data_IF_994981914665
#
_entry.id   IF_994981914665
#
_cell.length_a   1.000
_cell.length_b   1.000
_cell.length_c   1.000
_cell.angle_alpha   90.00
_cell.angle_beta   90.00
_cell.angle_gamma   90.00
#
_symmetry.space_group_name_H-M   'P 1'
#
loop_
_entity.id
_entity.type
_entity.pdbx_description
1 polymer ?
#
# COMPACT_ATOMS: atom_id res chain seq x y z
N UNK A 1 16.36 19.61 12.03
CA UNK A 1 15.88 18.67 11.26
C UNK A 1 14.44 19.47 11.27
N UNK A 2 14.09 20.79 12.01
CA UNK A 2 12.97 21.51 11.79
C UNK A 2 13.30 22.41 10.96
N UNK A 3 14.84 23.24 10.98
CA UNK A 3 14.95 24.15 9.84
C UNK A 3 15.27 23.60 8.14
N UNK A 4 15.35 22.22 8.26
CA UNK A 4 15.81 21.20 6.86
C UNK A 4 14.45 21.35 6.25
N UNK A 5 12.98 20.99 7.42
CA UNK A 5 11.83 20.94 7.01
C UNK A 5 11.30 22.03 6.43
N UNK A 6 11.70 23.62 6.88
CA UNK A 6 11.37 24.62 6.45
C UNK A 6 12.08 24.99 5.27
N UNK A 7 12.89 24.80 4.88
CA UNK A 7 13.62 25.13 3.77
C UNK A 7 13.50 24.43 2.53
N UNK A 8 13.05 22.84 2.59
CA UNK A 8 12.09 22.30 1.68
C UNK A 8 10.73 22.71 1.61
N UNK A 9 10.04 23.25 2.57
CA UNK A 9 8.71 23.78 2.53
C UNK A 9 8.83 24.93 1.67
N UNK A 10 9.60 25.71 1.63
CA UNK A 10 9.85 27.16 1.25
C UNK A 10 10.57 26.68 -0.62
N UNK A 11 11.34 25.59 -0.65
CA UNK A 11 11.35 25.23 -2.14
C UNK A 11 10.63 24.10 -3.54
N UNK A 12 9.02 23.69 -2.15
CA UNK A 12 8.05 23.57 -2.70
C UNK A 12 7.22 22.27 -2.10
N UNK A 13 7.86 21.89 -1.55
CA UNK A 13 7.40 20.45 -0.98
C UNK A 13 6.19 20.47 -0.47
N UNK A 14 5.27 19.12 -0.64
CA UNK A 14 3.95 19.58 -0.05
C UNK A 14 3.78 18.73 1.18
N UNK A 15 4.30 18.37 2.15
CA UNK A 15 4.34 18.08 3.62
C UNK A 15 5.66 17.35 4.15
N UNK A 16 5.36 16.51 4.78
CA UNK A 16 6.23 15.73 5.48
C UNK A 16 5.67 14.33 5.60
N UNK A 17 6.64 13.03 5.36
CA UNK A 17 5.48 11.64 6.16
C UNK A 17 6.62 10.87 6.88
N UNK A 18 5.37 10.81 7.93
CA UNK A 18 6.38 9.61 9.14
C UNK A 18 5.49 8.22 9.38
N UNK A 19 6.45 7.38 9.87
CA UNK A 19 5.87 5.96 10.17
C UNK A 19 5.55 5.56 11.77
N UNK A 20 5.14 5.03 12.16
CA UNK A 20 4.26 4.52 13.35
C UNK A 20 3.97 3.00 13.08
N UNK A 21 5.07 2.36 11.99
CA UNK A 21 4.90 0.88 11.26
C UNK A 21 6.16 0.04 12.48
N UNK A 22 5.42 -0.73 12.66
CA UNK A 22 5.83 -1.58 13.69
C UNK A 22 7.17 -2.50 12.82
N UNK A 23 6.70 -2.85 11.23
CA UNK A 23 7.24 -3.66 10.14
C UNK A 23 8.31 -2.63 9.22
N UNK A 24 8.08 -1.46 9.73
CA UNK A 24 9.48 -0.32 8.86
C UNK A 24 10.98 -0.60 9.71
N UNK A 25 11.45 -1.11 9.46
CA UNK A 25 12.34 -1.99 9.75
C UNK A 25 13.61 -1.70 8.87
N UNK A 26 14.90 -0.74 9.63
CA UNK A 26 15.78 -0.77 8.63
C UNK A 26 17.00 -2.03 9.20
N UNK A 27 17.86 -2.04 8.94
CA UNK A 27 19.14 -3.01 8.45
C UNK A 27 19.32 -3.56 10.35
N UNK A 28 19.28 -5.15 10.13
CA UNK A 28 19.17 -6.08 11.36
C UNK A 28 18.07 -5.73 11.76
N UNK A 29 16.84 -5.44 11.48
CA UNK A 29 15.88 -5.45 12.06
C UNK A 29 15.50 -4.13 13.07
N UNK A 30 16.21 -3.04 12.80
CA UNK A 30 16.30 -2.17 13.40
C UNK A 30 15.03 -0.48 13.41
N UNK A 31 14.40 -0.35 13.99
CA UNK A 31 13.50 0.57 14.05
C UNK A 31 13.96 1.46 13.29
N UNK A 32 13.07 2.02 11.75
CA UNK A 32 13.51 3.19 11.31
C UNK A 32 13.58 4.80 12.45
N UNK A 33 14.53 5.75 12.11
CA UNK A 33 14.61 6.49 13.03
C UNK A 33 13.14 7.64 13.48
N UNK A 34 12.51 7.65 12.18
CA UNK A 34 11.07 8.15 12.60
C UNK A 34 10.51 7.52 13.76
N UNK A 35 10.36 6.52 13.54
CA UNK A 35 9.33 5.49 14.31
C UNK A 35 10.17 5.97 16.34
N UNK A 36 11.19 6.34 16.49
CA UNK A 36 11.64 6.71 17.72
C UNK A 36 11.43 8.24 17.82
N UNK A 37 10.92 8.84 17.06
CA UNK A 37 10.80 10.50 17.09
C UNK A 37 10.20 10.55 18.57
N UNK A 38 9.64 11.34 19.18
CA UNK A 38 9.13 11.74 20.31
C UNK A 38 8.14 12.85 20.22
N UNK A 39 6.88 13.26 20.91
CA UNK A 39 6.24 14.41 20.86
C UNK A 39 6.68 15.85 20.68
N UNK A 40 8.17 16.03 20.81
CA UNK A 40 9.07 17.31 21.20
C UNK A 40 9.11 17.41 19.39
N UNK A 41 9.96 16.57 18.90
CA UNK A 41 10.22 16.23 17.55
C UNK A 41 8.83 16.50 16.60
N UNK A 42 8.30 15.74 16.87
CA UNK A 42 6.66 15.99 16.08
C UNK A 42 6.44 17.21 15.79
N UNK A 43 6.04 17.54 17.12
CA UNK A 43 5.47 19.40 17.18
C UNK A 43 6.59 20.14 16.59
N UNK A 44 7.70 20.13 17.09
CA UNK A 44 8.87 20.93 15.87
C UNK A 44 8.54 20.91 14.74
N UNK A 45 7.97 19.75 13.86
CA UNK A 45 7.47 19.73 12.53
C UNK A 45 6.19 20.53 12.33
N UNK A 46 5.26 20.07 13.19
CA UNK A 46 4.09 20.75 12.81
C UNK A 46 4.06 22.02 13.64
N UNK A 47 5.20 22.59 13.84
CA UNK A 47 5.32 23.87 14.03
C UNK A 47 5.63 24.94 12.62
N UNK A 48 6.75 24.12 11.74
CA UNK A 48 6.85 24.53 11.04
C UNK A 48 5.76 24.58 9.78
N UNK A 49 4.55 24.02 9.65
CA UNK A 49 3.99 23.45 8.64
C UNK A 49 2.73 24.69 9.09
N UNK A 50 2.81 25.03 10.23
CA UNK A 50 1.59 26.12 10.92
C UNK A 50 2.41 27.22 10.93
N UNK A 51 3.66 27.42 10.75
CA UNK A 51 3.93 28.76 10.38
C UNK A 51 3.66 28.91 9.05
N UNK A 52 3.94 28.10 8.43
CA UNK A 52 3.72 28.38 6.83
C UNK A 52 2.02 28.58 6.35
N UNK A 53 1.65 27.97 7.10
CA UNK A 53 0.43 27.63 6.82
C UNK A 53 0.09 27.39 5.27
N UNK A 54 0.83 25.60 5.17
CA UNK A 54 0.44 25.19 3.97
C UNK A 54 0.97 24.05 4.29
N UNK A 55 0.75 22.99 3.85
CA UNK A 55 1.38 21.49 3.71
C UNK A 55 0.42 20.15 3.90
N UNK A 56 0.60 19.14 3.71
CA UNK A 56 -0.29 18.19 4.62
C UNK A 56 0.96 16.90 5.36
N UNK A 57 0.59 16.56 6.75
CA UNK A 57 1.22 15.77 7.16
C UNK A 57 0.38 13.93 6.78
N UNK A 58 1.31 13.20 6.40
CA UNK A 58 1.55 11.58 6.14
C UNK A 58 1.63 10.71 6.75
N UNK A 59 1.26 9.57 7.74
CA UNK A 59 1.34 8.93 8.89
C UNK A 59 1.31 7.46 8.20
N UNK A 60 2.07 6.48 8.33
CA UNK A 60 1.34 5.19 8.33
C UNK A 60 1.32 4.62 9.86
N UNK A 61 0.48 4.15 10.15
CA UNK A 61 -0.08 4.03 11.33
C UNK A 61 0.03 2.15 11.33
N UNK A 62 -0.40 1.50 12.22
CA UNK A 62 0.04 0.18 11.90
C UNK A 62 -0.15 -0.87 12.93
N UNK A 63 -1.23 -0.78 14.15
CA UNK A 63 -1.58 -1.84 15.01
C UNK A 63 -1.93 -2.47 14.82
N UNK A 64 -2.93 -2.11 13.83
CA UNK A 64 -4.43 -2.51 13.05
C UNK A 64 -4.68 -1.31 11.40
N UNK A 65 -4.84 -2.44 10.70
CA UNK A 65 -5.19 -1.59 9.11
C UNK A 65 -6.37 -1.50 9.23
N UNK A 66 -7.50 -1.96 10.15
CA UNK A 66 -9.01 -1.69 10.63
C UNK A 66 -9.20 -0.85 11.51
N UNK A 67 -8.52 -0.81 12.33
CA UNK A 67 -8.71 0.19 13.23
C UNK A 67 -7.49 1.25 13.85
N UNK A 68 -7.80 1.94 14.49
CA UNK A 68 -6.86 2.93 14.93
C UNK A 68 -7.10 3.07 16.61
N UNK A 69 -5.86 2.28 17.52
CA UNK A 69 -5.85 2.29 18.72
C UNK A 69 -5.60 3.52 19.16
N UNK A 70 -5.76 4.05 20.52
CA UNK A 70 -5.80 5.03 21.32
C UNK A 70 -4.38 5.48 21.37
N UNK A 71 -3.07 4.89 21.29
CA UNK A 71 -2.18 5.50 21.10
C UNK A 71 -1.78 6.12 19.41
N UNK A 72 -2.42 5.88 18.85
CA UNK A 72 -2.74 6.30 17.17
C UNK A 72 -3.64 7.07 17.08
N UNK A 73 -4.48 7.30 17.95
CA UNK A 73 -5.65 8.50 18.17
C UNK A 73 -4.92 9.64 18.38
N UNK A 74 -4.03 9.59 19.62
CA UNK A 74 -3.45 10.58 20.47
C UNK A 74 -2.49 11.12 19.55
N UNK A 75 -1.50 10.10 18.97
CA UNK A 75 -0.65 10.83 17.52
C UNK A 75 -1.64 11.33 16.66
N UNK A 76 -2.82 11.25 15.93
CA UNK A 76 -3.25 12.05 15.08
C UNK A 76 -3.73 13.22 15.22
N UNK A 77 -4.43 13.20 16.69
CA UNK A 77 -4.88 14.08 17.41
C UNK A 77 -3.66 15.68 17.65
N UNK A 78 -2.89 14.63 18.15
CA UNK A 78 -1.63 15.89 18.32
C UNK A 78 -1.41 16.28 17.06
N UNK A 79 -1.31 15.74 15.88
CA UNK A 79 -0.56 16.08 14.56
C UNK A 79 -1.26 17.27 14.25
N UNK A 80 -3.05 16.71 14.14
CA UNK A 80 -4.05 17.62 13.79
C UNK A 80 -3.52 18.95 14.09
N UNK A 81 -4.10 18.91 16.06
CA UNK A 81 -4.05 20.17 16.59
C UNK A 81 -2.51 20.76 16.60
N UNK A 82 -1.73 20.10 16.35
CA UNK A 82 -0.50 21.39 16.53
C UNK A 82 -0.09 21.73 15.30
N UNK A 83 -0.09 21.53 14.07
CA UNK A 83 -0.39 21.80 12.88
C UNK A 83 -1.46 22.53 11.90
N UNK A 84 -1.96 22.53 12.73
CA UNK A 84 -3.79 23.00 12.14
C UNK A 84 -3.62 22.66 10.47
N UNK A 85 -3.06 21.77 10.09
CA UNK A 85 -2.81 21.03 8.82
C UNK A 85 -3.88 20.18 8.35
N UNK A 86 -4.10 19.55 7.21
CA UNK A 86 -4.94 17.83 7.10
C UNK A 86 -3.55 16.67 7.38
N UNK A 87 -3.95 16.03 7.91
CA UNK A 87 -3.69 14.58 8.07
C UNK A 87 -3.87 13.58 7.39
N UNK A 88 -3.20 12.99 6.63
CA UNK A 88 -3.83 11.60 6.18
C UNK A 88 -2.90 10.28 6.54
N UNK A 89 -3.75 9.23 6.97
CA UNK A 89 -3.12 8.09 7.44
C UNK A 89 -3.19 7.28 6.34
N UNK A 90 -2.02 5.98 6.26
CA UNK A 90 -2.00 4.69 6.32
C UNK A 90 -2.28 3.61 6.56
N UNK A 91 -3.25 2.63 7.46
CA UNK A 91 -4.44 2.46 5.95
C UNK A 91 -5.19 2.07 6.66
N UNK A 92 -6.59 2.12 5.89
CA UNK A 92 -7.82 1.88 6.65
C UNK A 92 -8.61 0.62 5.06
N UNK A 93 -8.47 -0.49 5.49
CA UNK A 93 -8.52 -1.46 5.36
C UNK A 93 -9.75 -2.66 6.09
N UNK A 94 -10.14 -3.14 5.21
CA UNK A 94 -11.13 -4.42 5.48
C UNK A 94 -10.27 -5.27 5.51
N UNK A 95 -10.93 -6.17 7.05
CA UNK A 95 -10.46 -7.54 7.31
C UNK A 95 -11.59 -8.48 7.32
N UNK A 96 -11.11 -10.03 6.97
CA UNK A 96 -12.21 -10.37 6.71
C UNK A 96 -13.23 -10.84 8.06
N UNK A 97 -12.26 -10.96 9.52
CA UNK A 97 -12.04 -11.49 10.56
C UNK A 97 -13.54 -10.56 11.49
N UNK A 98 -13.33 -9.30 10.68
CA UNK A 98 -14.40 -8.36 11.24
C UNK A 98 -14.63 -7.32 10.59
N UNK A 99 -16.23 -7.52 9.71
CA UNK A 99 -16.55 -7.18 8.63
C UNK A 99 -17.09 -5.61 8.34
N UNK A 100 -16.95 -4.96 10.41
CA UNK A 100 -17.46 -3.89 10.77
C UNK A 100 -16.35 -2.90 11.11
N UNK A 101 -15.09 -3.30 11.35
CA UNK A 101 -14.12 -2.59 12.03
C UNK A 101 -13.94 -1.17 11.26
N UNK A 102 -13.63 -1.22 10.18
CA UNK A 102 -13.35 0.12 9.12
C UNK A 102 -14.75 0.92 9.40
N UNK A 103 -16.18 0.79 9.44
CA UNK A 103 -16.93 1.96 9.68
C UNK A 103 -17.34 1.80 11.29
N UNK A 104 -17.08 0.73 12.54
CA UNK A 104 -16.50 1.45 13.68
C UNK A 104 -15.64 2.28 13.75
N UNK A 105 -14.17 2.33 13.30
CA UNK A 105 -13.53 3.26 13.18
C UNK A 105 -13.64 4.23 12.75
N UNK A 106 -13.98 4.72 11.60
CA UNK A 106 -15.04 6.14 11.24
C UNK A 106 -16.07 6.62 12.05
N UNK A 107 -16.32 5.79 12.84
CA UNK A 107 -17.29 6.64 13.68
C UNK A 107 -16.39 6.93 15.16
N UNK A 108 -15.47 6.52 15.63
CA UNK A 108 -14.76 6.77 16.73
C UNK A 108 -13.65 7.64 16.36
N UNK A 109 -13.03 7.86 15.22
CA UNK A 109 -12.74 9.22 14.80
C UNK A 109 -13.19 9.98 13.87
N UNK A 110 -14.21 10.17 13.81
CA UNK A 110 -15.50 11.39 13.28
C UNK A 110 -14.87 12.84 13.84
N UNK A 111 -14.40 13.07 15.33
CA UNK A 111 -14.38 14.65 15.13
C UNK A 111 -12.54 14.58 14.82
N UNK A 112 -11.70 13.80 14.38
CA UNK A 112 -10.71 13.63 14.04
C UNK A 112 -10.52 14.30 12.25
N UNK A 113 -11.78 13.44 11.79
CA UNK A 113 -12.57 13.39 10.53
C UNK A 113 -12.63 15.18 10.18
N UNK A 114 -13.26 15.49 10.89
CA UNK A 114 -13.98 16.83 11.20
C UNK A 114 -12.91 17.64 11.09
N UNK A 115 -11.86 18.29 11.35
CA UNK A 115 -10.79 18.85 11.83
C UNK A 115 -9.64 18.25 10.58
N UNK A 116 -9.77 17.33 9.65
CA UNK A 116 -9.34 17.06 8.45
C UNK A 116 -8.07 16.27 8.55
N UNK A 117 -8.29 15.36 9.74
CA UNK A 117 -8.00 14.01 9.20
C UNK A 117 -8.84 12.71 8.21
N UNK A 118 -7.58 12.26 7.57
CA UNK A 118 -8.43 11.53 6.62
C UNK A 118 -7.56 10.62 5.95
N UNK A 119 -8.42 8.94 6.49
CA UNK A 119 -8.16 7.50 6.02
C UNK A 119 -8.03 7.91 4.49
N UNK A 120 -6.90 6.63 4.33
CA UNK A 120 -6.25 6.46 3.18
C UNK A 120 -6.95 5.08 2.88
N UNK A 121 -7.19 4.24 1.65
CA UNK A 121 -7.87 3.15 1.26
C UNK A 121 -7.57 3.07 0.00
N UNK A 122 -7.34 1.36 -0.24
CA UNK A 122 -7.69 0.68 -1.92
C UNK A 122 -8.91 0.55 -2.12
N UNK A 123 -9.37 0.57 -3.41
CA UNK A 123 -10.26 0.08 -4.07
C UNK A 123 -9.98 -1.25 -4.10
N UNK A 124 -8.60 -1.82 -4.56
CA UNK A 124 -8.17 -3.17 -4.89
C UNK A 124 -8.07 -4.21 -3.83
N UNK A 125 -8.21 -5.68 -3.78
CA UNK A 125 -7.49 -6.51 -2.40
C UNK A 125 -6.18 -6.27 -2.71
N UNK A 126 -5.37 -5.75 -0.88
CA UNK A 126 -4.34 -5.76 -0.86
C UNK A 126 -3.17 -7.07 -0.88
N UNK A 127 -2.53 -7.21 -2.29
CA UNK A 127 -2.01 -8.48 -2.63
C UNK A 127 -0.43 -8.18 -2.26
N UNK A 128 0.03 -9.10 -1.46
CA UNK A 128 1.69 -8.94 -0.96
C UNK A 128 2.44 -10.63 -1.90
N UNK A 129 3.55 -9.81 -2.45
CA UNK A 129 4.15 -10.94 -3.03
C UNK A 129 5.55 -11.53 -1.87
N UNK A 130 5.27 -12.68 -1.33
CA UNK A 130 6.38 -13.15 -0.15
C UNK A 130 7.07 -14.28 -0.81
N UNK A 131 8.34 -13.99 -0.53
CA UNK A 131 9.41 -15.30 -0.58
C UNK A 131 10.22 -15.56 1.15
N UNK A 132 11.09 -16.56 1.36
CA UNK A 132 11.93 -16.54 2.45
C UNK A 132 13.13 -16.26 2.58
N UNK A 133 13.57 -16.00 1.05
CA UNK A 133 14.76 -15.20 1.60
C UNK A 133 14.91 -13.57 2.13
N UNK A 134 14.16 -13.00 2.07
CA UNK A 134 13.54 -11.57 2.13
C UNK A 134 12.16 -11.67 2.78
N UNK A 135 11.88 -12.23 4.26
CA UNK A 135 10.82 -12.21 4.52
C UNK A 135 10.23 -11.24 5.39
N UNK A 136 9.88 -10.39 4.43
CA UNK A 136 9.33 -8.49 4.97
C UNK A 136 8.37 -8.85 6.01
N UNK A 137 7.48 -9.48 5.41
CA UNK A 137 5.98 -9.45 6.14
C UNK A 137 5.79 -10.48 7.66
N UNK A 138 7.09 -10.54 8.00
CA UNK A 138 7.32 -11.22 9.28
C UNK A 138 8.34 -10.72 10.07
N UNK A 139 8.93 -9.25 9.45
CA UNK A 139 9.88 -8.60 9.79
C UNK A 139 9.78 -8.50 11.53
N UNK A 140 8.63 -7.72 11.75
CA UNK A 140 8.37 -7.60 13.21
C UNK A 140 7.85 -8.71 13.98
N UNK A 141 7.99 -9.90 13.70
CA UNK A 141 8.00 -10.98 14.50
C UNK A 141 9.81 -11.40 15.65
N UNK A 142 9.27 -11.37 16.40
CA UNK A 142 10.53 -11.78 17.24
C UNK A 142 10.98 -12.85 16.67
N UNK A 143 10.77 -14.46 16.44
CA UNK A 143 11.08 -15.36 15.94
C UNK A 143 11.81 -15.28 14.30
N UNK A 144 11.70 -13.92 13.72
CA UNK A 144 12.58 -14.34 12.11
C UNK A 144 13.02 -13.29 12.53
N UNK A 145 13.66 -12.72 13.67
CA UNK A 145 14.53 -11.76 13.82
C UNK A 145 16.03 -12.97 13.92
N UNK A 146 16.60 -14.42 14.15
CA UNK A 146 17.74 -14.89 13.69
C UNK A 146 17.68 -15.46 12.33
N UNK A 147 16.23 -15.34 11.38
CA UNK A 147 16.58 -15.23 9.86
C UNK A 147 16.97 -14.13 9.00
N UNK A 148 16.47 -13.16 9.83
CA UNK A 148 16.87 -11.99 8.62
C UNK A 148 18.25 -11.05 8.42
N UNK A 149 18.78 -11.59 7.34
CA UNK A 149 20.14 -10.99 7.05
C UNK A 149 21.05 -11.99 6.54
N UNK A 150 20.58 -13.32 6.75
CA UNK A 150 21.22 -14.74 6.66
C UNK A 150 21.58 -14.86 4.93
N UNK A 151 22.51 -15.86 5.07
CA UNK A 151 22.38 -16.87 4.10
C UNK A 151 21.61 -17.74 3.84
N UNK A 152 21.34 -17.94 2.49
CA UNK A 152 20.10 -19.27 2.30
C UNK A 152 20.65 -20.53 3.03
N UNK A 153 21.49 -20.84 3.12
CA UNK A 153 21.65 -22.36 3.88
C UNK A 153 21.63 -22.09 5.42
N UNK A 154 21.87 -20.97 5.97
CA UNK A 154 21.15 -20.40 7.17
C UNK A 154 20.05 -20.50 7.55
N UNK A 155 19.92 -19.84 6.89
CA UNK A 155 18.18 -19.29 7.02
C UNK A 155 17.61 -20.91 6.85
N UNK A 156 17.78 -21.49 5.86
CA UNK A 156 17.06 -22.88 5.56
C UNK A 156 17.20 -23.55 6.98
N UNK A 157 18.19 -23.94 7.72
CA UNK A 157 18.45 -24.64 8.59
C UNK A 157 17.78 -24.18 9.76
N UNK A 158 17.95 -23.14 10.12
CA UNK A 158 16.99 -22.24 11.21
C UNK A 158 15.37 -22.68 11.04
N UNK A 159 14.41 -22.41 9.54
CA UNK A 159 13.34 -22.68 9.85
C UNK A 159 13.15 -24.07 9.67
N UNK A 160 13.89 -25.54 9.51
CA UNK A 160 14.11 -26.82 9.64
C UNK A 160 13.38 -26.80 11.08
N UNK A 161 14.30 -25.70 12.45
CA UNK A 161 14.18 -26.52 13.24
C UNK A 161 13.20 -26.40 14.16
N UNK A 162 12.53 -27.21 15.06
CA UNK A 162 11.19 -27.54 15.68
C UNK A 162 11.06 -26.21 16.56
N UNK A 163 12.39 -25.81 17.00
CA UNK A 163 12.13 -24.51 17.95
C UNK A 163 11.65 -23.32 17.35
N UNK A 164 11.92 -22.86 15.96
CA UNK A 164 11.41 -21.89 14.65
C UNK A 164 9.85 -22.50 14.75
N UNK A 165 9.79 -23.27 14.03
CA UNK A 165 8.53 -23.64 13.78
C UNK A 165 7.45 -23.26 14.99
N UNK A 166 7.30 -23.82 16.09
CA UNK A 166 6.82 -23.97 17.48
C UNK A 166 6.44 -22.23 17.46
N UNK A 167 7.60 -21.17 17.67
CA UNK A 167 7.52 -19.95 17.66
C UNK A 167 6.94 -19.32 16.98
N UNK A 168 7.16 -19.66 15.69
CA UNK A 168 6.16 -18.98 14.33
C UNK A 168 5.27 -19.19 14.68
N UNK A 169 4.42 -20.42 14.91
CA UNK A 169 2.85 -20.78 14.89
C UNK A 169 2.34 -19.74 16.46
N UNK A 170 3.41 -19.98 17.13
CA UNK A 170 2.49 -19.28 18.44
C UNK A 170 2.33 -17.91 18.33
N UNK A 171 4.00 -17.02 17.50
CA UNK A 171 3.60 -15.57 16.68
C UNK A 171 2.14 -16.06 15.93
N UNK A 172 2.20 -15.98 15.04
CA UNK A 172 0.83 -16.11 13.94
C UNK A 172 -0.25 -16.02 14.91
N UNK A 173 -0.35 -16.65 16.46
CA UNK A 173 -2.04 -16.52 17.07
C UNK A 173 -2.22 -14.89 17.33
N UNK A 174 -0.96 -14.40 17.30
CA UNK A 174 -1.09 -13.20 18.29
C UNK A 174 -0.64 -11.37 17.55
N UNK A 175 -0.60 -11.83 16.19
CA UNK A 175 -0.23 -11.07 14.85
C UNK A 175 -1.15 -10.57 14.50
N UNK A 176 -1.51 -9.45 14.27
CA UNK A 176 -2.86 -8.29 13.70
C UNK A 176 -2.49 -8.24 12.09
N UNK A 177 -1.61 -8.63 11.69
CA UNK A 177 -1.52 -7.97 9.88
C UNK A 177 -1.23 -9.29 9.44
N UNK A 178 -0.91 -10.47 10.02
CA UNK A 178 -1.20 -12.11 9.42
C UNK A 178 -2.04 -12.75 9.77
N UNK A 179 -2.94 -12.58 8.71
CA UNK A 179 -3.91 -13.70 9.74
C UNK A 179 -4.53 -14.88 9.97
N UNK A 180 -2.96 -15.97 9.48
CA UNK A 180 -3.05 -17.44 9.08
C UNK A 180 -4.06 -18.10 8.05
N UNK A 181 -4.77 -16.82 7.02
CA UNK A 181 -5.25 -17.37 6.16
C UNK A 181 -4.40 -18.07 4.70
N UNK A 182 -4.45 -19.21 4.71
CA UNK A 182 -3.59 -20.23 4.44
C UNK A 182 -4.38 -20.24 3.00
N UNK A 183 -5.86 -20.48 2.70
CA UNK A 183 -6.35 -20.64 2.31
C UNK A 183 -6.46 -19.40 0.78
N UNK A 184 -6.03 -18.35 1.07
CA UNK A 184 -5.68 -16.98 0.27
C UNK A 184 -4.54 -16.69 -0.21
N UNK A 185 -3.42 -17.51 0.35
CA UNK A 185 -1.94 -17.61 0.25
C UNK A 185 -1.80 -18.82 -1.28
N UNK A 186 -1.02 -17.98 -2.22
CA UNK A 186 -1.05 -19.14 -3.41
C UNK A 186 0.39 -18.96 -4.26
N UNK A 187 0.34 -20.36 -4.48
CA UNK A 187 1.84 -20.34 -4.95
C UNK A 187 2.07 -19.68 -6.65
N UNK A 188 2.86 -18.68 -6.76
CA UNK A 188 2.82 -17.94 -7.85
C UNK A 188 3.83 -18.51 -8.33
N UNK A 189 5.32 -18.40 -8.11
CA UNK A 189 6.49 -18.88 -9.04
C UNK A 189 7.42 -19.68 -8.05
N UNK A 190 7.76 -20.68 -8.77
CA UNK A 190 9.17 -21.79 -8.64
C UNK A 190 10.38 -21.56 -9.38
N UNK A 191 11.28 -21.83 -8.47
CA UNK A 191 12.06 -22.41 -9.30
C UNK A 191 13.29 -23.20 -10.01
N UNK A 192 12.43 -23.91 -8.69
CA UNK A 192 12.72 -25.96 -8.65
C UNK A 192 11.43 -26.39 -10.13
N UNK A 193 11.76 -26.86 -10.76
CA UNK A 193 11.10 -27.23 -12.20
C UNK A 193 9.92 -28.31 -11.61
N UNK A 194 10.38 -29.79 -10.53
CA UNK A 194 9.63 -29.82 -9.78
C UNK A 194 8.48 -29.73 -9.12
N UNK A 195 8.42 -28.78 -9.00
CA UNK A 195 7.21 -28.02 -7.70
C UNK A 195 6.36 -26.86 -9.27
N UNK A 196 6.47 -26.97 -10.40
CA UNK A 196 5.98 -25.96 -11.21
C UNK A 196 4.26 -26.94 -10.98
N UNK A 197 3.95 -27.92 -10.78
CA UNK A 197 2.71 -28.28 -10.91
C UNK A 197 1.85 -27.60 -9.60
N UNK A 198 1.95 -26.74 -8.57
CA UNK A 198 2.00 -26.06 -7.70
C UNK A 198 1.05 -24.77 -7.91
N UNK A 199 1.98 -24.22 -8.82
CA UNK A 199 1.44 -23.11 -9.23
C UNK A 199 0.10 -22.43 -9.35
N UNK A 200 -0.95 -21.87 -8.48
CA UNK A 200 -1.97 -21.34 -8.61
C UNK A 200 -2.65 -22.35 -8.14
N UNK A 201 -2.22 -22.93 -7.05
CA UNK A 201 -2.72 -23.99 -5.39
C UNK A 201 -2.45 -22.83 -4.45
N UNK A 202 -3.34 -22.96 -3.20
CA UNK A 202 -3.18 -22.38 -2.22
C UNK A 202 -2.83 -23.23 -1.23
N UNK A 203 -2.11 -22.59 -0.03
CA UNK A 203 -1.44 -23.75 0.75
C UNK A 203 -2.14 -24.45 1.36
N UNK A 204 -3.16 -23.75 1.47
CA UNK A 204 -4.33 -24.68 2.64
C UNK A 204 -4.72 -26.10 1.89
N UNK A 205 -4.74 -26.16 0.73
CA UNK A 205 -4.93 -27.31 -0.21
C UNK A 205 -4.03 -28.06 -0.59
N UNK A 206 -2.38 -27.12 -0.84
CA UNK A 206 -1.63 -28.35 -0.96
C UNK A 206 -1.08 -28.91 0.59
N UNK A 207 -1.74 -28.24 1.52
CA UNK A 207 -1.12 -29.05 3.15
C UNK A 207 -2.27 -30.20 3.29
N UNK A 208 -3.20 -29.56 3.23
CA UNK A 208 -4.54 -30.75 3.30
C UNK A 208 -4.21 -32.14 2.49
N UNK A 209 -4.17 -32.02 0.64
CA UNK A 209 -3.53 -33.18 0.48
C UNK A 209 -2.11 -34.03 0.35
N UNK A 210 -1.18 -33.21 1.53
CA UNK A 210 -0.14 -34.20 1.91
C UNK A 210 -0.48 -33.88 3.25
N UNK A 211 -1.47 -34.25 3.97
CA UNK A 211 -2.01 -34.36 5.50
C UNK A 211 -1.37 -33.52 6.47
N UNK A 212 -0.61 -31.83 5.92
CA UNK A 212 0.26 -31.78 6.86
C UNK A 212 -0.63 -30.47 7.33
N UNK A 213 0.31 -29.90 8.18
CA UNK A 213 0.03 -28.60 8.96
C UNK A 213 0.27 -27.51 7.85
N UNK A 214 -0.70 -26.38 7.67
CA UNK A 214 -0.13 -25.34 6.78
C UNK A 214 0.56 -25.20 6.97
N UNK A 215 1.19 -24.16 8.12
CA UNK A 215 2.39 -23.64 8.77
C UNK A 215 4.05 -23.95 8.19
N UNK A 216 3.91 -25.99 8.32
CA UNK A 216 4.60 -26.20 8.00
C UNK A 216 4.70 -27.12 6.36
N UNK A 217 4.16 -27.33 5.71
CA UNK A 217 3.84 -26.77 4.61
C UNK A 217 4.22 -25.96 3.82
N UNK A 218 4.02 -24.38 3.88
CA UNK A 218 4.64 -23.33 3.50
C UNK A 218 5.86 -23.12 4.10
N UNK A 219 6.21 -23.35 5.03
CA UNK A 219 7.92 -23.46 5.31
C UNK A 219 8.82 -24.36 4.45
N UNK A 220 8.11 -25.67 4.26
CA UNK A 220 8.44 -26.87 3.54
C UNK A 220 8.90 -26.95 2.20
N UNK A 221 7.79 -25.64 1.47
CA UNK A 221 7.47 -25.64 -0.14
C UNK A 221 8.87 -24.90 -0.37
N UNK A 222 8.67 -23.01 0.45
CA UNK A 222 9.95 -22.54 0.73
C UNK A 222 11.00 -23.19 0.83
N UNK A 223 11.66 -23.97 1.70
CA UNK A 223 12.54 -24.66 1.67
C UNK A 223 13.25 -25.54 0.34
N UNK A 224 12.41 -26.33 0.05
CA UNK A 224 12.11 -27.15 -1.42
C UNK A 224 12.71 -26.35 -2.27
N UNK A 225 12.10 -25.01 -2.10
CA UNK A 225 12.64 -24.06 -3.73
C UNK A 225 13.80 -23.55 -3.42
N UNK A 226 14.50 -23.25 -2.42
CA UNK A 226 16.05 -22.66 -1.94
C UNK A 226 15.62 -21.73 -1.54
N UNK A 227 14.06 -21.22 -1.14
CA UNK A 227 13.55 -19.91 -0.35
C UNK A 227 12.81 -18.64 -1.23
N UNK A 228 13.40 -19.52 -2.80
CA UNK A 228 13.08 -18.49 -4.17
C UNK A 228 11.44 -18.75 -4.45
N UNK A 229 10.21 -19.71 -3.61
CA UNK A 229 9.13 -19.26 -4.30
C UNK A 229 8.61 -18.38 -3.78
N UNK A 230 7.80 -17.89 -4.74
CA UNK A 230 7.32 -16.67 -4.67
C UNK A 230 5.87 -17.43 -4.03
N UNK A 231 4.83 -16.35 -3.37
CA UNK A 231 3.72 -16.94 -2.90
C UNK A 231 2.80 -15.43 -3.09
N UNK A 232 1.70 -15.24 -3.59
CA UNK A 232 0.89 -14.40 -3.54
C UNK A 232 -0.23 -14.90 -2.05
N UNK A 233 -0.16 -13.31 -1.51
CA UNK A 233 -0.84 -13.26 -0.43
C UNK A 233 -2.12 -11.77 -0.18
N UNK A 234 -3.33 -12.58 -0.18
CA UNK A 234 -4.18 -11.32 -0.18
C UNK A 234 -4.58 -11.34 1.13
N UNK A 235 -4.03 -10.33 1.33
CA UNK A 235 -3.81 -9.74 2.78
C UNK A 235 -5.28 -9.19 3.46
N UNK A 236 -5.63 -8.03 3.13
CA UNK A 236 -6.88 -7.15 3.15
C UNK A 236 -7.65 -6.68 1.68
N UNK A 237 -8.75 -6.35 2.00
CA UNK A 237 -9.73 -6.11 1.05
C UNK A 237 -9.77 -7.07 0.68
N UNK A 238 -9.66 -8.28 1.04
CA UNK A 238 -10.13 -9.51 -0.11
C UNK A 238 -11.66 -10.13 -0.46
N UNK A 239 -12.54 -9.64 1.09
CA UNK A 239 -13.50 -9.64 0.42
C UNK A 239 -14.27 -8.40 -0.15
N UNK A 240 -14.52 -9.02 -1.06
CA UNK A 240 -15.45 -8.23 -2.38
C UNK A 240 -16.74 -7.41 -1.79
N UNK A 241 -17.33 -7.81 -0.79
CA UNK A 241 -18.73 -7.67 -0.62
C UNK A 241 -18.56 -6.16 0.54
N UNK A 242 -17.52 -5.90 1.03
CA UNK A 242 -17.11 -4.88 1.93
C UNK A 242 -16.70 -3.74 1.10
N UNK A 243 -16.23 -3.97 -0.28
CA UNK A 243 -15.39 -2.71 -0.78
C UNK A 243 -16.39 -1.55 -0.84
N UNK A 244 -17.07 -1.93 -1.72
CA UNK A 244 -18.10 -0.68 -2.04
C UNK A 244 -18.81 -0.09 -0.91
N UNK A 245 -18.73 -0.24 0.77
CA UNK A 245 -18.94 0.77 1.35
C UNK A 245 -17.61 1.31 1.74
N UNK A 246 -16.35 1.05 1.40
CA UNK A 246 -15.03 1.91 1.84
C UNK A 246 -14.76 2.86 0.55
N UNK A 247 -15.43 2.50 -0.40
CA UNK A 247 -14.85 3.41 -1.71
C UNK A 247 -16.07 4.24 -2.12
N UNK A 248 -17.02 4.53 -1.63
CA UNK A 248 -18.04 4.99 -1.66
C UNK A 248 -18.15 6.04 -0.58
N UNK A 249 -17.55 6.11 0.25
CA UNK A 249 -17.51 6.70 1.90
C UNK A 249 -17.03 7.93 1.33
N UNK A 250 -17.65 9.03 1.81
CA UNK A 250 -16.85 10.69 1.25
C UNK A 250 -15.62 10.96 2.40
N UNK A 251 -15.23 9.88 3.72
CA UNK A 251 -14.63 10.41 4.55
C UNK A 251 -13.16 9.97 4.47
N UNK A 252 -12.86 9.03 3.16
CA UNK A 252 -12.07 8.24 2.52
C UNK A 252 -11.85 8.87 1.44
N UNK A 253 -10.07 8.48 1.82
CA UNK A 253 -9.29 9.01 -0.14
C UNK A 253 -8.99 7.76 -0.27
N UNK A 254 -9.35 7.65 -1.53
CA UNK A 254 -9.28 6.32 -2.46
C UNK A 254 -7.67 6.69 -3.01
N UNK A 255 -6.78 5.62 -2.53
CA UNK A 255 -5.10 5.74 -2.79
C UNK A 255 -4.00 4.63 -2.67
N UNK A 256 -2.83 4.60 -2.26
CA UNK A 256 -2.40 3.42 -1.48
C UNK A 256 -2.05 2.58 -2.91
N UNK A 257 -1.31 3.18 -3.85
CA UNK A 257 -0.77 2.60 -5.36
C UNK A 257 0.33 1.99 -4.64
N UNK A 258 1.20 1.88 -4.03
CA UNK A 258 2.30 1.20 -3.66
C UNK A 258 3.45 1.15 -4.74
N UNK A 259 3.54 2.11 -5.62
CA UNK A 259 4.39 2.65 -7.07
C UNK A 259 5.30 3.33 -6.80
N UNK A 260 6.22 2.59 -6.34
CA UNK A 260 7.58 2.89 -5.72
C UNK A 260 8.34 2.99 -4.80
N UNK A 261 7.39 2.34 -3.61
CA UNK A 261 8.46 0.77 -2.18
C UNK A 261 8.07 -0.52 -2.96
N UNK A 262 8.98 -1.25 -2.15
CA UNK A 262 8.94 -2.87 -1.86
C UNK A 262 8.09 -3.39 -3.65
N UNK A 263 8.67 -2.82 -4.30
CA UNK A 263 8.51 -3.33 -6.12
C UNK A 263 8.97 -4.45 -6.55
N UNK A 264 9.30 -5.19 -5.70
CA UNK A 264 9.07 -6.50 -5.77
C UNK A 264 8.33 -7.30 -4.68
N UNK A 265 7.58 -6.82 -4.34
CA UNK A 265 6.65 -7.80 -3.51
C UNK A 265 5.15 -7.10 -3.71
N UNK A 266 4.91 -5.65 -4.02
CA UNK A 266 3.69 -5.00 -3.95
C UNK A 266 3.33 -3.77 -5.12
N UNK A 267 2.39 -3.99 -6.05
CA UNK A 267 1.93 -2.61 -6.56
C UNK A 267 0.74 -2.63 -6.73
N UNK A 268 -0.02 -1.23 -6.43
CA UNK A 268 -1.58 -0.91 -6.40
C UNK A 268 -1.67 0.12 -7.39
N UNK A 269 -0.66 0.37 -8.14
CA UNK A 269 -0.34 1.47 -9.12
C UNK A 269 -1.73 1.19 -10.56
N UNK A 270 -2.44 0.12 -10.49
CA UNK A 270 -3.38 0.49 -11.50
C UNK A 270 -4.58 0.51 -10.67
N UNK A 271 -4.92 1.01 -9.65
CA UNK A 271 -6.09 1.01 -8.61
C UNK A 271 -6.84 2.37 -9.48
N UNK A 272 -6.43 2.95 -10.29
CA UNK A 272 -7.49 4.00 -10.89
C UNK A 272 -8.20 3.50 -11.88
N UNK A 273 -7.55 2.63 -13.12
CA UNK A 273 -8.18 1.70 -13.62
C UNK A 273 -8.68 0.70 -13.36
N UNK A 274 -8.65 0.13 -12.19
CA UNK A 274 -9.30 -1.04 -11.43
C UNK A 274 -10.82 -0.30 -11.19
N UNK A 275 -10.53 0.84 -10.11
CA UNK A 275 -11.44 1.31 -9.81
C UNK A 275 -13.04 1.26 -11.44
N UNK A 276 -12.52 2.13 -12.45
CA UNK A 276 -13.00 2.42 -13.71
C UNK A 276 -13.71 1.00 -14.13
N UNK A 277 -12.27 0.09 -14.15
CA UNK A 277 -13.00 -0.89 -15.14
C UNK A 277 -14.12 -1.55 -14.09
N UNK A 278 -13.62 -2.61 -13.20
CA UNK A 278 -14.18 -3.38 -11.85
C UNK A 278 -15.32 -2.66 -11.31
N UNK A 279 -15.18 -1.64 -10.44
CA UNK A 279 -16.26 -0.91 -9.55
C UNK A 279 -17.15 -0.09 -10.64
N UNK A 280 -17.16 -0.05 -11.32
CA UNK A 280 -17.74 1.32 -12.28
C UNK A 280 -18.33 0.38 -13.26
N UNK A 281 -17.91 -0.07 -14.33
CA UNK A 281 -18.17 -0.78 -15.51
C UNK A 281 -19.20 -2.20 -15.14
N UNK A 282 -18.08 -3.02 -13.91
CA UNK A 282 -18.77 -4.10 -14.08
C UNK A 282 -19.73 -4.47 -12.49
N UNK A 283 -19.59 -3.95 -11.77
CA UNK A 283 -20.00 -3.24 -10.21
C UNK A 283 -21.11 -2.76 -10.44
N UNK A 284 -21.43 -1.87 -10.99
CA UNK A 284 -22.37 -0.45 -11.01
C UNK A 284 -22.16 -0.06 -9.29
N UNK A 285 -21.18 0.29 -9.02
CA UNK A 285 -21.37 0.65 -7.34
C UNK A 285 -21.50 2.07 -7.35
N UNK A 286 -20.83 2.97 -8.10
CA UNK A 286 -20.80 4.30 -8.22
C UNK A 286 -21.17 4.81 -10.11
N UNK A 287 -21.41 6.02 -9.75
CA UNK A 287 -21.06 6.53 -11.52
C UNK A 287 -19.92 7.12 -11.92
N UNK A 288 -19.54 7.14 -13.47
CA UNK A 288 -18.18 7.72 -14.04
C UNK A 288 -17.36 8.92 -13.80
N UNK A 289 -18.67 9.86 -13.42
CA UNK A 289 -18.13 11.41 -12.62
C UNK A 289 -17.84 10.97 -11.42
N UNK A 290 -18.52 10.29 -10.65
CA UNK A 290 -17.79 10.49 -8.85
C UNK A 290 -17.02 9.34 -8.75
N UNK A 291 -16.58 8.52 -9.75
CA UNK A 291 -15.11 7.51 -9.73
C UNK A 291 -14.19 8.21 -10.21
N UNK A 292 -14.34 9.39 -11.49
CA UNK A 292 -13.28 9.83 -11.81
C UNK A 292 -13.46 11.23 -10.97
N UNK A 293 -14.11 11.84 -9.88
CA UNK A 293 -13.99 12.83 -8.94
C UNK A 293 -12.93 12.45 -7.74
N UNK A 294 -13.60 10.80 -7.27
CA UNK A 294 -12.17 10.23 -6.21
C UNK A 294 -10.97 10.15 -6.32
N UNK A 295 -10.63 10.21 -7.45
CA UNK A 295 -9.04 10.09 -8.31
C UNK A 295 -8.41 11.06 -8.71
N UNK A 296 -9.24 12.34 -8.93
CA UNK A 296 -8.83 13.49 -9.20
C UNK A 296 -8.65 14.52 -9.01
N UNK A 297 -10.18 15.30 -8.44
CA UNK A 297 -10.16 16.56 -7.77
C UNK A 297 -10.14 16.06 -5.93
N UNK A 298 -10.71 15.17 -5.56
CA UNK A 298 -10.20 14.96 -4.18
C UNK A 298 -8.91 14.77 -3.65
N UNK A 299 -8.29 13.99 -4.16
CA UNK A 299 -6.73 14.12 -4.11
C UNK A 299 -5.81 15.53 -4.41
N UNK A 300 -6.41 16.03 -5.08
CA UNK A 300 -6.06 17.23 -5.68
C UNK A 300 -5.91 18.44 -4.62
N UNK A 301 -7.53 18.58 -4.33
CA UNK A 301 -7.67 19.62 -3.22
C UNK A 301 -7.09 19.01 -2.18
N UNK A 302 -7.19 17.55 -1.70
CA UNK A 302 -6.31 17.33 -0.13
C UNK A 302 -4.95 17.29 -0.05
N UNK A 303 -4.28 17.74 -1.07
CA UNK A 303 -3.19 18.51 -1.17
C UNK A 303 -2.75 19.38 -1.79
N UNK A 304 -3.54 20.52 -1.90
CA UNK A 304 -3.79 21.75 -2.38
C UNK A 304 -2.78 22.25 -3.94
N UNK A 305 -3.42 21.61 -4.35
CA UNK A 305 -3.23 20.83 -6.48
C UNK A 305 -4.17 22.17 -7.06
N UNK A 306 -4.27 23.16 -6.90
CA UNK A 306 -5.18 24.08 -7.87
C UNK A 306 -5.42 24.05 -8.83
N UNK A 307 -4.21 23.70 -9.64
CA UNK A 307 -4.23 23.49 -11.40
C UNK A 307 -4.68 22.48 -12.03
N UNK A 308 -4.81 21.70 -11.40
CA UNK A 308 -5.10 20.55 -11.84
C UNK A 308 -6.20 19.79 -10.78
N UNK A 309 -6.52 18.30 -11.78
CA UNK A 309 -7.52 17.58 -11.38
C UNK A 309 -9.15 17.66 -11.67
N UNK A 310 -9.20 18.92 -12.36
CA UNK A 310 -10.57 19.09 -12.93
C UNK A 310 -10.38 19.83 -14.52
N UNK A 311 -11.28 19.32 -15.19
CA UNK A 311 -11.60 19.99 -16.58
C UNK A 311 -12.34 21.86 -16.61
N UNK A 312 -11.37 22.70 -16.48
CA UNK A 312 -11.76 23.70 -16.25
C UNK A 312 -10.87 24.55 -17.25
N UNK A 313 -11.56 25.81 -17.80
CA UNK A 313 -10.41 27.22 -18.88
C UNK A 313 -9.30 27.53 -17.50
N UNK A 314 -8.24 27.86 -18.32
CA UNK A 314 -7.63 28.11 -17.71
C UNK A 314 -6.43 27.37 -16.90
N UNK A 315 -6.98 26.40 -16.88
CA UNK A 315 -6.07 25.09 -15.89
C UNK A 315 -5.12 24.09 -16.81
N UNK A 316 -4.65 23.56 -16.48
CA UNK A 316 -3.43 22.46 -17.08
C UNK A 316 -4.39 21.26 -18.01
N UNK A 317 -4.17 21.50 -19.00
CA UNK A 317 -4.17 20.40 -20.09
C UNK A 317 -3.95 18.95 -19.83
N UNK A 318 -4.11 18.35 -18.58
CA UNK A 318 -4.20 17.27 -18.37
C UNK A 318 -5.54 15.93 -18.66
N UNK A 319 -5.41 15.04 -19.54
CA UNK A 319 -6.39 14.46 -19.72
C UNK A 319 -5.75 12.87 -19.93
N UNK A 320 -6.42 11.86 -19.53
CA UNK A 320 -6.59 10.43 -19.39
C UNK A 320 -7.84 10.06 -20.39
N UNK A 321 -7.68 9.81 -21.87
CA UNK A 321 -8.73 9.87 -22.50
C UNK A 321 -8.74 7.96 -22.50
N UNK A 322 -9.84 7.73 -22.52
CA UNK A 322 -10.16 6.07 -22.07
C UNK A 322 -11.49 5.56 -22.55
N UNK A 323 -11.42 4.24 -23.06
CA UNK A 323 -12.90 3.40 -23.37
C UNK A 323 -12.98 2.56 -22.47
N UNK A 324 -14.28 3.49 -21.92
CA UNK A 324 -15.33 2.58 -20.61
C UNK A 324 -15.13 1.43 -20.69
N UNK A 325 -15.96 0.77 -21.98
CA UNK A 325 -16.15 -0.53 -22.51
C UNK A 325 -14.77 -1.57 -22.41
N UNK A 326 -13.30 -0.75 -21.94
CA UNK A 326 -12.46 -1.67 -22.25
C UNK A 326 -11.04 -1.25 -21.04
N UNK A 327 -11.74 -0.32 -20.49
CA UNK A 327 -10.43 0.24 -19.44
C UNK A 327 -10.69 -0.53 -18.30
N UNK A 328 -9.57 -0.95 -17.66
CA UNK A 328 -9.36 -1.35 -15.89
C UNK A 328 -7.91 -2.17 -15.96
N UNK A 329 -7.74 -3.15 -14.66
CA UNK A 329 -6.82 -3.73 -14.87
C UNK A 329 -6.74 -4.66 -14.39
N UNK A 330 -5.72 -5.56 -14.22
CA UNK A 330 -5.99 -7.20 -13.26
C UNK A 330 -5.92 -7.06 -11.73
N UNK A 331 -6.72 -7.80 -11.09
CA UNK A 331 -6.02 -8.16 -9.73
C UNK A 331 -5.37 -8.49 -9.01
N UNK A 332 -4.04 -8.93 -9.58
CA UNK A 332 -3.04 -9.49 -9.61
C UNK A 332 -2.10 -8.89 -10.69
N UNK A 333 -0.56 -8.27 -10.19
CA UNK A 333 0.28 -7.96 -11.16
C UNK A 333 1.02 -9.24 -11.99
N UNK A 334 1.82 -8.20 -12.40
CA UNK A 334 2.94 -9.57 -13.51
C UNK A 334 4.39 -8.94 -13.04
N UNK A 335 5.21 -9.98 -12.52
CA UNK A 335 6.51 -9.84 -12.81
C UNK A 335 6.99 -9.43 -13.36
N UNK A 336 7.94 -8.64 -13.57
CA UNK A 336 8.87 -7.92 -14.78
C UNK A 336 10.94 -7.88 -14.10
N UNK A 337 11.59 -8.15 -14.89
CA UNK A 337 13.41 -7.93 -14.53
C UNK A 337 13.68 -7.57 -15.41
N UNK A 338 13.23 -6.07 -15.43
CA UNK A 338 13.72 -5.25 -16.60
C UNK A 338 14.35 -3.64 -15.50
N UNK A 339 14.49 -3.76 -14.17
CA UNK A 339 15.35 -3.13 -13.32
C UNK A 339 17.15 -3.51 -13.66
N UNK A 340 17.88 -2.49 -13.62
CA UNK A 340 19.25 -2.55 -13.66
C UNK A 340 19.94 -3.78 -13.13
N UNK A 341 20.73 -4.12 -13.72
CA UNK A 341 21.02 -5.46 -13.27
C UNK A 341 20.33 -6.58 -13.35
N UNK A 342 18.94 -7.07 -13.94
CA UNK A 342 18.54 -7.69 -13.66
C UNK A 342 17.76 -7.56 -12.54
N UNK A 343 17.08 -6.70 -12.05
CA UNK A 343 16.56 -6.46 -10.31
C UNK A 343 14.30 -6.70 -10.96
N UNK A 344 14.19 -7.47 -10.16
CA UNK A 344 12.83 -7.58 -10.47
C UNK A 344 11.76 -6.74 -9.91
N UNK A 345 10.79 -6.40 -10.97
CA UNK A 345 9.80 -5.53 -10.10
C UNK A 345 8.04 -6.24 -10.60
N UNK A 346 6.78 -5.64 -9.43
CA UNK A 346 6.11 -6.11 -9.63
C UNK A 346 5.07 -5.04 -10.64
N UNK A 347 4.74 -5.21 -11.86
CA UNK A 347 3.53 -4.29 -12.38
C UNK A 347 2.79 -4.68 -12.70
N UNK A 348 1.32 -3.73 -12.54
CA UNK A 348 -0.19 -3.68 -12.32
C UNK A 348 -0.15 -3.22 -14.02
N UNK A 349 -0.18 -3.47 -15.51
CA UNK A 349 -0.33 -2.93 -16.88
C UNK A 349 -1.94 -2.42 -16.11
N UNK A 350 -2.15 -1.55 -17.16
CA UNK A 350 -3.37 -0.99 -17.61
C UNK A 350 -4.03 -1.25 -18.81
N UNK A 351 -5.16 -1.59 -19.55
CA UNK A 351 -6.23 -1.50 -20.62
C UNK A 351 -6.91 -0.48 -20.74
N UNK A 352 -6.90 -0.05 -22.01
CA UNK A 352 -8.47 0.53 -22.56
C UNK A 352 -7.89 2.07 -22.57
N UNK A 353 -6.57 2.21 -21.62
CA UNK A 353 -6.13 3.78 -22.18
C UNK A 353 -5.42 4.30 -23.71
N UNK A 354 -6.39 5.10 -24.15
CA UNK A 354 -6.22 5.58 -25.47
C UNK A 354 -5.11 6.36 -25.05
N UNK A 355 -5.02 7.61 -24.64
CA UNK A 355 -4.39 9.05 -24.46
C UNK A 355 -3.69 9.42 -22.66
N UNK A 356 -2.53 9.36 -22.78
CA UNK A 356 -2.24 10.24 -21.69
C UNK A 356 -1.65 11.72 -22.39
N UNK A 357 -2.32 12.86 -21.95
CA UNK A 357 -2.29 14.36 -22.46
C UNK A 357 -1.61 14.76 -20.88
N UNK A 358 -0.37 15.17 -21.41
CA UNK A 358 0.31 16.05 -20.38
C UNK A 358 0.62 18.12 -20.53
N UNK A 359 0.46 18.54 -19.69
CA UNK A 359 -0.22 20.08 -20.60
C UNK A 359 -0.07 20.22 -21.59
N UNK A 360 -0.90 19.67 -22.25
CA UNK A 360 -1.18 19.86 -23.39
C UNK A 360 -1.11 18.88 -24.72
N UNK A 361 0.06 18.05 -24.33
CA UNK A 361 0.94 17.15 -24.83
C UNK A 361 0.81 15.61 -24.59
N UNK A 362 0.60 15.39 -26.11
CA UNK A 362 0.53 13.71 -25.98
C UNK A 362 1.54 13.04 -25.22
N UNK A 363 1.99 12.15 -24.36
CA UNK A 363 2.62 11.46 -23.75
C UNK A 363 2.47 9.83 -23.68
N UNK A 364 1.88 9.42 -23.82
CA UNK A 364 1.26 8.37 -24.07
C UNK A 364 0.52 8.35 -25.29
N UNK A 365 -0.03 6.96 -26.29
CA UNK A 365 -0.56 7.21 -27.05
C UNK A 365 -0.88 5.52 -27.59
N UNK A 366 -1.84 4.82 -27.25
CA UNK A 366 -2.49 3.53 -27.27
C UNK A 366 -1.09 2.66 -26.24
N UNK A 367 -0.50 3.25 -25.36
CA UNK A 367 0.36 2.59 -24.73
C UNK A 367 1.71 2.59 -24.62
N UNK A 368 2.10 3.30 -25.76
CA UNK A 368 3.62 3.76 -26.13
C UNK A 368 3.95 5.26 -25.92
N UNK A 369 4.53 5.00 -25.56
CA UNK A 369 5.44 6.81 -25.06
C UNK A 369 5.89 7.47 -26.73
N UNK A 370 5.35 8.36 -26.32
CA UNK A 370 5.57 9.38 -27.23
C UNK A 370 6.56 10.04 -27.74
N UNK A 371 7.63 9.88 -26.58
CA UNK A 371 8.99 10.70 -26.43
C UNK A 371 8.92 11.58 -25.62
N UNK A 372 7.17 12.33 -25.39
CA UNK A 372 7.29 13.57 -25.36
C UNK A 372 7.93 13.68 -23.64
N UNK A 373 8.23 15.25 -23.23
CA UNK A 373 8.65 15.50 -21.69
C UNK A 373 8.03 16.68 -21.08
N UNK A 374 7.03 16.98 -21.33
CA UNK A 374 5.92 18.03 -21.19
C UNK A 374 5.51 18.24 -19.32
N UNK A 375 5.76 17.57 -19.30
CA UNK A 375 5.78 17.91 -17.42
C UNK A 375 6.19 18.65 -16.53
N UNK A 376 6.00 18.92 -15.99
CA UNK A 376 6.64 20.05 -15.14
C UNK A 376 6.63 19.32 -13.46
N UNK A 377 7.39 20.27 -13.01
CA UNK A 377 7.64 19.91 -10.96
C UNK A 377 6.63 20.80 -11.18
N UNK A 378 6.00 19.98 -9.93
CA UNK A 378 4.67 20.66 -8.69
C UNK A 378 4.87 21.31 -7.59
N UNK A 379 4.66 22.22 -7.37
CA UNK A 379 5.30 23.38 -5.98
C UNK A 379 4.27 23.47 -5.07
N UNK A 380 4.38 23.23 -3.96
CA UNK A 380 3.02 23.09 -3.26
C UNK A 380 3.15 24.83 -3.17
N UNK A 381 2.22 25.80 -2.79
CA UNK A 381 1.76 26.77 -2.91
C UNK A 381 1.56 27.49 -4.39
N UNK A 382 2.09 27.07 -5.74
CA UNK A 382 2.28 27.14 -7.07
C UNK A 382 1.44 26.71 -7.65
N UNK A 383 1.13 25.34 -7.36
CA UNK A 383 0.31 24.19 -8.15
C UNK A 383 -0.81 23.86 -7.88
#
# INVERSE_FOLDING_TARGET
>A
IASLLKDSMLAGAFGFTTTNAGQHVGYQGRPLACRLADNKELLAYCEVLKELNRGTIEVALTNDVSRVSASERELLDLLLSASGRPVTWLALLNRDDDEHATQNTLTEVSDLIARGGIPQSTCRPFIIQIDLRTPFIFANMECWNPVLNRDVAEQKKILQSDNFRTAFKEALKRTLIFSSRWEVMTVLEVQNKSLEHLIGMNIAEIAAKEGEDPVDMFLDLAIRDELAMQFNYELFNSNEALIPELITDPRIMIGLSHGGAHVDALCDAGYCTYLLGHWVREKEVMTLERAIQRITTEPANLFGITQRGRIAEGLAADFAIFDLTTVGSDKTGEMRYDLPGGGRRLVVPSRGIEYTVVNGDILYAHGKDSGARTGTVLRSGEA
#
